data_IF_804366662011
#
_entry.id   IF_804366662011
#
_cell.length_a   1.000
_cell.length_b   1.000
_cell.length_c   1.000
_cell.angle_alpha   90.00
_cell.angle_beta   90.00
_cell.angle_gamma   90.00
#
_symmetry.space_group_name_H-M   'P 1'
#
loop_
_entity.id
_entity.type
_entity.pdbx_description
1 polymer ?
#
# COMPACT_ATOMS: atom_id res chain seq x y z
N UNK A 1 2.54 -6.29 -29.52
CA UNK A 1 3.20 -7.22 -28.67
C UNK A 1 2.14 -8.10 -27.42
N UNK A 2 2.47 -8.95 -27.56
CA UNK A 2 1.62 -9.93 -26.44
C UNK A 2 1.93 -9.66 -25.01
N UNK A 3 1.93 -9.44 -24.05
CA UNK A 3 1.74 -9.38 -22.80
C UNK A 3 2.44 -10.51 -22.08
N UNK A 4 3.41 -9.89 -21.87
CA UNK A 4 3.69 -11.57 -21.02
C UNK A 4 2.52 -12.21 -19.28
N UNK A 5 2.90 -13.41 -19.51
CA UNK A 5 1.74 -14.05 -18.53
C UNK A 5 2.51 -14.51 -17.58
N UNK A 6 2.60 -14.43 -16.17
CA UNK A 6 3.14 -14.99 -15.14
C UNK A 6 2.97 -15.76 -14.60
N UNK A 7 3.18 -16.94 -14.39
CA UNK A 7 2.35 -18.14 -13.21
C UNK A 7 3.82 -18.37 -12.22
N UNK A 8 3.18 -19.30 -11.54
CA UNK A 8 3.80 -19.62 -10.14
C UNK A 8 5.14 -19.86 -10.25
N UNK A 9 5.54 -20.50 -10.93
CA UNK A 9 7.06 -20.98 -11.14
C UNK A 9 7.98 -19.73 -12.32
N UNK A 10 7.08 -18.15 -12.43
CA UNK A 10 7.78 -17.30 -13.04
C UNK A 10 7.86 -16.56 -11.62
N UNK A 11 7.38 -16.56 -10.21
CA UNK A 11 7.63 -15.67 -9.37
C UNK A 11 8.51 -16.00 -8.32
N UNK A 12 9.05 -15.16 -7.16
CA UNK A 12 9.89 -15.37 -6.84
C UNK A 12 9.74 -14.55 -5.11
N UNK A 13 8.78 -15.25 -4.57
CA UNK A 13 8.79 -14.48 -3.36
C UNK A 13 9.48 -14.17 -2.20
N UNK A 14 10.69 -14.37 -2.47
CA UNK A 14 12.18 -13.70 -1.41
C UNK A 14 12.29 -12.52 -2.32
N UNK A 15 11.80 -12.08 -3.40
CA UNK A 15 11.75 -10.28 -3.92
C UNK A 15 11.85 -9.37 -2.88
N UNK A 16 10.27 -10.01 -1.98
CA UNK A 16 10.04 -9.32 -0.88
C UNK A 16 10.75 -9.06 0.49
N UNK A 17 11.63 -9.91 0.44
CA UNK A 17 11.91 -9.92 1.69
C UNK A 17 13.09 -8.65 2.60
N UNK A 18 13.10 -8.11 3.36
CA UNK A 18 13.56 -6.88 3.67
C UNK A 18 12.62 -6.00 3.59
N UNK A 19 11.23 -6.11 2.77
CA UNK A 19 10.86 -4.95 2.21
C UNK A 19 9.47 -4.95 3.19
N UNK A 20 9.36 -3.73 3.53
CA UNK A 20 7.93 -3.09 4.24
C UNK A 20 6.94 -2.70 3.34
N UNK A 21 5.95 -3.41 3.39
CA UNK A 21 4.53 -3.72 2.86
C UNK A 21 3.79 -2.14 3.58
N UNK A 22 3.07 -0.89 3.69
CA UNK A 22 2.19 -0.13 4.04
C UNK A 22 1.04 -0.51 3.44
N UNK A 23 -0.09 -1.14 4.24
CA UNK A 23 -1.27 -1.24 3.32
C UNK A 23 -2.31 0.32 4.03
N UNK A 24 -2.46 1.16 3.22
CA UNK A 24 -2.89 2.37 3.90
C UNK A 24 -4.71 2.13 3.66
N UNK A 25 -5.28 1.97 4.65
CA UNK A 25 -6.63 1.55 4.74
C UNK A 25 -7.02 0.42 5.17
N UNK A 26 -8.28 0.12 6.19
CA UNK A 26 -8.28 -1.00 7.03
C UNK A 26 -10.11 -1.84 6.51
N UNK A 27 -10.21 -0.97 5.39
CA UNK A 27 -11.40 -1.80 5.34
C UNK A 27 -11.97 -3.42 4.62
N UNK A 28 -12.43 -3.69 3.75
CA UNK A 28 -13.00 -4.82 3.31
C UNK A 28 -11.74 -5.71 2.68
N UNK A 29 -11.16 -4.94 1.76
CA UNK A 29 -9.81 -4.90 0.92
C UNK A 29 -8.27 -4.81 1.80
N UNK A 30 -8.70 -3.62 2.42
CA UNK A 30 -7.10 -3.45 2.81
C UNK A 30 -7.15 -4.92 4.14
N UNK A 31 -8.27 -5.39 4.54
CA UNK A 31 -8.05 -6.75 5.67
C UNK A 31 -7.45 -7.89 4.87
N UNK A 32 -8.00 -7.91 4.19
CA UNK A 32 -7.84 -9.48 3.68
C UNK A 32 -6.34 -9.46 2.69
N UNK A 33 -5.90 -7.83 1.75
CA UNK A 33 -4.57 -8.16 1.53
C UNK A 33 -3.56 -8.08 2.47
N UNK A 34 -3.92 -7.22 3.65
CA UNK A 34 -2.84 -6.86 5.08
C UNK A 34 -2.66 -8.64 5.63
N UNK A 35 -3.77 -9.97 5.58
CA UNK A 35 -3.83 -11.06 6.04
C UNK A 35 -3.07 -11.70 5.47
N UNK A 36 -3.34 -11.88 4.28
CA UNK A 36 -2.83 -12.49 3.07
C UNK A 36 -1.51 -12.04 2.79
N UNK A 37 -1.12 -11.05 3.24
CA UNK A 37 1.10 -10.68 3.13
C UNK A 37 1.38 -10.82 4.34
N UNK A 38 0.81 -10.87 5.55
CA UNK A 38 1.51 -11.45 6.20
C UNK A 38 1.36 -12.74 6.54
N UNK A 39 0.38 -13.82 6.13
CA UNK A 39 0.56 -14.87 6.14
C UNK A 39 1.71 -15.80 5.29
N UNK A 40 1.89 -14.52 4.18
CA UNK A 40 3.11 -15.61 3.58
C UNK A 40 4.26 -14.62 3.88
N UNK A 41 4.48 -14.61 4.71
CA UNK A 41 5.91 -13.87 5.60
C UNK A 41 5.85 -12.56 5.08
N UNK A 42 5.64 -11.62 4.81
CA UNK A 42 5.48 -10.13 4.22
C UNK A 42 5.64 -9.32 5.65
N UNK A 43 7.00 -8.45 5.77
CA UNK A 43 6.73 -7.32 6.79
C UNK A 43 5.21 -6.40 6.42
N UNK A 44 4.44 -6.46 6.92
CA UNK A 44 2.92 -5.68 6.52
C UNK A 44 2.97 -4.67 7.90
N UNK A 45 2.85 -3.35 7.69
CA UNK A 45 2.30 -2.33 8.18
C UNK A 45 0.83 -1.62 7.89
N UNK A 46 0.18 -0.66 8.71
CA UNK A 46 -1.19 -0.42 8.40
C UNK A 46 -1.14 1.20 8.43
N UNK A 47 -1.29 1.71 7.69
CA UNK A 47 -1.54 3.04 7.60
C UNK A 47 -3.22 3.50 8.04
N UNK A 48 -3.43 4.31 9.01
CA UNK A 48 -4.60 4.79 8.79
C UNK A 48 -4.53 6.48 9.26
N UNK A 49 -6.04 7.24 9.43
CA UNK A 49 -6.07 8.40 9.70
C UNK A 49 -5.80 8.16 11.42
N UNK A 50 -5.14 9.18 12.01
CA UNK A 50 -5.88 9.12 13.51
C UNK A 50 -7.15 9.48 13.91
N UNK A 51 -7.37 8.54 14.93
CA UNK A 51 -8.91 8.32 15.33
C UNK A 51 -9.63 7.15 14.73
N UNK A 52 -9.12 6.73 13.59
CA UNK A 52 -10.05 5.52 12.33
C UNK A 52 -10.26 4.39 13.59
N UNK A 53 -11.56 4.41 13.51
CA UNK A 53 -11.86 2.88 14.09
C UNK A 53 -11.71 1.71 13.68
N UNK A 54 -10.69 1.83 12.56
CA UNK A 54 -10.14 0.24 12.17
C UNK A 54 -8.40 0.01 13.05
N UNK A 55 -8.23 1.44 13.52
CA UNK A 55 -6.99 1.11 14.33
C UNK A 55 -6.83 0.36 15.46
N UNK A 56 -8.14 -0.50 16.45
CA UNK A 56 -8.03 -1.19 16.92
C UNK A 56 -8.19 -2.15 16.48
N UNK A 57 -9.08 -2.71 15.24
CA UNK A 57 -9.33 -3.95 15.04
C UNK A 57 -7.68 -4.27 14.53
N UNK A 58 -7.01 -3.21 13.37
CA UNK A 58 -5.37 -4.12 13.03
C UNK A 58 -4.75 -4.09 14.30
N UNK A 59 -4.86 -3.85 15.08
CA UNK A 59 -3.41 -3.83 16.31
C UNK A 59 -4.57 -5.19 17.01
N UNK A 60 -5.32 -5.47 17.27
CA UNK A 60 -5.70 -7.00 17.41
C UNK A 60 -5.21 -8.06 16.60
N UNK A 61 -5.48 -7.98 15.67
CA UNK A 61 -4.52 -8.48 14.59
C UNK A 61 -3.25 -9.06 14.50
N UNK A 62 -2.80 -8.37 15.10
CA UNK A 62 -1.38 -8.17 15.00
C UNK A 62 -0.49 -7.30 14.45
N UNK A 63 -1.18 -6.63 13.48
CA UNK A 63 -0.47 -5.12 13.19
C UNK A 63 0.25 -4.07 13.76
N UNK A 64 1.40 -3.64 13.49
CA UNK A 64 1.80 -2.26 13.87
C UNK A 64 1.26 -1.13 13.11
N UNK A 65 0.31 -0.06 13.60
CA UNK A 65 -0.42 0.58 12.74
C UNK A 65 -0.27 1.56 13.15
N UNK A 66 0.16 3.15 11.81
CA UNK A 66 0.84 3.89 12.39
C UNK A 66 -0.11 5.30 11.61
N UNK A 67 -0.30 6.55 11.84
CA UNK A 67 -0.70 7.18 10.35
C UNK A 67 -0.51 7.22 8.87
N UNK A 68 -1.18 7.31 8.09
CA UNK A 68 -0.94 6.97 6.81
C UNK A 68 0.58 7.65 6.48
N UNK A 69 0.61 8.85 7.26
CA UNK A 69 1.90 9.42 6.62
C UNK A 69 3.64 9.12 6.85
N UNK A 70 3.64 8.32 8.52
CA UNK A 70 4.18 7.84 9.13
C UNK A 70 4.11 6.26 8.50
N UNK A 71 3.52 5.71 7.96
CA UNK A 71 3.36 4.51 7.33
C UNK A 71 4.33 4.49 5.54
N UNK A 72 3.38 5.48 5.38
CA UNK A 72 4.45 5.70 3.63
C UNK A 72 6.09 6.43 3.86
N UNK A 73 6.14 6.73 5.05
CA UNK A 73 7.79 7.21 5.29
C UNK A 73 8.45 5.86 5.60
N UNK A 74 7.76 4.54 6.18
CA UNK A 74 8.78 3.75 6.68
C UNK A 74 8.58 2.34 5.92
N UNK A 75 7.71 2.54 4.70
CA UNK A 75 7.24 1.59 3.75
C UNK A 75 8.34 1.57 1.90
N UNK A 76 8.59 0.61 1.90
CA UNK A 76 8.97 0.18 0.28
C UNK A 76 7.91 0.52 -0.48
N UNK A 77 6.69 -0.51 -0.13
CA UNK A 77 5.53 -1.07 -0.75
C UNK A 77 4.47 -0.55 -0.12
N UNK A 78 3.70 0.99 -0.87
CA UNK A 78 3.05 1.40 -0.30
C UNK A 78 1.39 1.28 -1.11
N UNK A 79 0.44 -0.01 -0.99
CA UNK A 79 -0.83 -0.54 -1.11
C UNK A 79 -1.80 0.81 -0.62
N UNK A 80 -2.09 1.33 -1.51
CA UNK A 80 -3.95 2.02 -1.22
C UNK A 80 -4.55 1.83 -1.48
N UNK A 81 -5.91 1.24 -0.42
CA UNK A 81 -6.67 0.82 -0.49
C UNK A 81 -8.16 1.41 0.32
N UNK A 82 -8.00 3.09 0.31
CA UNK A 82 -8.86 3.89 0.96
C UNK A 82 -9.98 3.85 -0.42
N UNK A 83 -11.25 4.27 -0.03
CA UNK A 83 -12.05 4.56 -0.99
C UNK A 83 -11.51 5.68 -2.33
N UNK A 84 -11.63 5.75 -3.60
CA UNK A 84 -11.34 6.75 -4.79
C UNK A 84 -11.37 7.84 -4.46
N UNK A 85 -12.60 8.12 -4.20
CA UNK A 85 -12.12 9.42 -4.17
C UNK A 85 -11.66 10.72 -3.03
N UNK A 86 -11.29 9.62 -1.98
CA UNK A 86 -10.68 10.13 -0.87
C UNK A 86 -8.92 10.15 -1.39
N UNK A 87 -8.55 9.10 -2.23
CA UNK A 87 -7.21 8.91 -2.15
C UNK A 87 -6.38 9.93 -2.76
N UNK A 88 -6.65 10.69 -3.72
CA UNK A 88 -6.25 12.12 -4.49
C UNK A 88 -5.61 12.78 -3.21
N UNK A 89 -6.47 13.47 -2.17
CA UNK A 89 -6.30 14.54 -1.40
C UNK A 89 -5.35 13.47 -0.07
N UNK A 90 -5.60 12.64 0.01
CA UNK A 90 -4.77 11.95 1.12
C UNK A 90 -3.07 11.28 0.27
N UNK A 91 -3.46 11.13 -0.63
CA UNK A 91 -2.23 11.17 -1.42
C UNK A 91 -0.88 12.29 -1.40
N UNK A 92 -1.41 13.28 -1.87
CA UNK A 92 -1.30 14.69 -2.16
C UNK A 92 -0.62 15.55 -0.56
N UNK A 93 -1.45 14.72 0.54
CA UNK A 93 -1.35 14.92 2.50
C UNK A 93 -0.10 14.70 2.86
N UNK A 94 -0.63 13.01 2.89
CA UNK A 94 0.22 11.83 3.35
C UNK A 94 1.38 11.04 2.93
N UNK A 95 1.10 10.81 1.44
CA UNK A 95 2.09 9.85 0.74
C UNK A 95 2.88 10.48 -0.32
N UNK A 96 2.53 11.59 -0.63
CA UNK A 96 3.47 12.08 -1.83
C UNK A 96 4.46 12.42 -1.29
N UNK A 97 4.82 13.44 0.16
CA UNK A 97 5.88 14.45 0.83
C UNK A 97 6.69 13.05 1.21
N UNK A 98 6.45 11.94 1.73
CA UNK A 98 6.89 11.09 2.34
C UNK A 98 7.47 9.81 1.03
N UNK A 99 7.62 10.08 -0.10
CA UNK A 99 7.56 8.95 -1.07
C UNK A 99 9.04 8.98 -1.79
N UNK A 100 10.39 8.03 -1.62
CA UNK A 100 11.38 8.18 -1.78
C UNK A 100 11.96 7.42 -2.97
N UNK A 101 12.81 7.63 -3.84
CA UNK A 101 13.56 6.86 -4.87
C UNK A 101 13.49 5.55 -4.59
N UNK A 102 12.83 5.03 -5.54
CA UNK A 102 12.59 3.28 -5.52
C UNK A 102 11.80 2.50 -4.42
N UNK A 103 10.46 3.66 -4.06
CA UNK A 103 9.24 3.14 -3.61
C UNK A 103 8.39 2.66 -4.77
N UNK A 104 7.33 2.20 -4.13
CA UNK A 104 6.81 1.37 -5.06
C UNK A 104 4.93 2.17 -4.73
N UNK A 105 4.27 2.36 -5.49
CA UNK A 105 2.85 2.65 -5.26
C UNK A 105 1.76 1.56 -5.90
N UNK A 106 0.77 0.92 -5.16
CA UNK A 106 0.14 -0.22 -5.62
C UNK A 106 -1.76 0.37 -5.47
N UNK A 107 -1.80 -0.01 -6.24
CA UNK A 107 -3.72 0.25 -6.27
C UNK A 107 -4.49 -0.95 -6.49
N UNK A 108 -5.36 -1.23 -6.05
CA UNK A 108 -6.37 -2.34 -6.45
C UNK A 108 -6.99 -1.77 -7.61
N UNK A 109 -7.37 -0.33 -7.49
CA UNK A 109 -8.34 -0.13 -8.90
C UNK A 109 -7.87 1.47 -9.90
N UNK A 110 -7.31 1.35 -10.98
CA UNK A 110 -6.73 2.17 -11.54
C UNK A 110 -6.87 3.89 -11.97
N UNK A 111 -8.67 3.81 -11.39
CA UNK A 111 -9.32 5.26 -11.53
C UNK A 111 -8.48 6.64 -11.49
N UNK A 112 -7.67 6.64 -10.34
CA UNK A 112 -7.37 7.91 -10.03
C UNK A 112 -5.47 8.01 -10.64
N UNK A 113 -5.26 7.06 -11.02
CA UNK A 113 -4.27 7.16 -11.81
C UNK A 113 -4.46 7.41 -13.23
N UNK A 114 -5.75 6.84 -13.78
CA UNK A 114 -5.87 7.13 -15.44
C UNK A 114 -6.33 8.00 -15.52
N UNK A 115 -7.09 8.92 -14.70
CA UNK A 115 -7.62 10.37 -14.85
C UNK A 115 -7.00 11.36 -14.14
N UNK A 116 -5.84 10.65 -14.26
CA UNK A 116 -4.90 11.99 -13.37
C UNK A 116 -4.94 12.47 -12.61
N UNK A 117 -6.08 12.18 -11.09
CA UNK A 117 -6.09 12.86 -9.99
C UNK A 117 -5.05 12.36 -8.91
N UNK A 118 -4.16 11.22 -9.30
CA UNK A 118 -2.56 11.09 -8.76
C UNK A 118 -2.07 11.05 -9.71
N UNK A 119 -0.72 12.03 -9.83
CA UNK A 119 0.13 11.68 -10.41
C UNK A 119 1.52 11.09 -10.14
N UNK A 120 2.21 10.02 -9.88
CA UNK A 120 3.14 9.74 -9.12
C UNK A 120 4.50 9.84 -9.88
N UNK A 121 5.56 10.39 -9.34
CA UNK A 121 6.62 10.84 -9.51
C UNK A 121 7.78 9.69 -10.42
N UNK A 122 8.62 10.05 -11.30
CA UNK A 122 8.81 9.00 -12.27
C UNK A 122 9.77 8.34 -11.32
N UNK A 123 10.35 8.00 -10.63
CA UNK A 123 11.61 7.54 -9.37
C UNK A 123 10.95 7.05 -8.81
N UNK A 124 9.40 6.65 -8.40
CA UNK A 124 8.82 5.81 -8.22
C UNK A 124 7.76 4.77 -8.95
N UNK A 125 7.76 3.29 -8.83
CA UNK A 125 6.85 2.26 -9.49
C UNK A 125 5.59 2.39 -9.21
N UNK A 126 4.73 2.55 -10.56
CA UNK A 126 3.28 1.98 -10.19
C UNK A 126 2.94 0.87 -10.53
#
# INVERSE_FOLDING_TARGET
MANKIYYQEDCNLSMLEGQTIAVIGYGSQGHAHALNAKESGCNVIIGLYEGSKSWAKAEAQGFEVYTAAEAAKRADIIMILINDELQADMYKKDIEPNLEEGNMLMFAHGFNIHFGCIKPPKNVDV
#
